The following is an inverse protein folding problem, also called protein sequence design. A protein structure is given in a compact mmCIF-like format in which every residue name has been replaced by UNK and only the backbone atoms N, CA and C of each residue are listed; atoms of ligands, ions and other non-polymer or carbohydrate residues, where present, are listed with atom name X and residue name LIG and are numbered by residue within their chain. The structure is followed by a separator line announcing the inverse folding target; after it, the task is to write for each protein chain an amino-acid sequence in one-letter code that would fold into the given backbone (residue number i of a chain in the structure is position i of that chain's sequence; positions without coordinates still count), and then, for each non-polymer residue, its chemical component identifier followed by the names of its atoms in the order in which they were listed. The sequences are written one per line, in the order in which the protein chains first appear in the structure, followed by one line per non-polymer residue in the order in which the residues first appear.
data_IF_157504762693
#
_entry.id   IF_157504762693
#
_cell.length_a   1.000
_cell.length_b   1.000
_cell.length_c   1.000
_cell.angle_alpha   90.00
_cell.angle_beta   90.00
_cell.angle_gamma   90.00
#
_symmetry.space_group_name_H-M   'P 1'
#
loop_
_entity.id
_entity.type
_entity.pdbx_description
1 polymer ?
#
# COMPACT_ATOMS: atom_id res chain seq x y z
N UNK A 1 -44.66 -30.43 20.61
CA UNK A 1 -44.46 -28.61 20.20
C UNK A 1 -43.12 -28.71 20.16
N UNK A 2 -42.73 -29.02 18.93
CA UNK A 2 -41.56 -29.08 18.40
C UNK A 2 -41.43 -28.26 17.38
N UNK A 3 -40.12 -27.56 17.78
CA UNK A 3 -39.19 -26.13 17.91
C UNK A 3 -38.44 -26.92 15.52
N UNK A 4 -38.93 -26.61 14.82
CA UNK A 4 -37.94 -26.61 13.43
C UNK A 4 -37.41 -25.40 13.80
N UNK A 5 -36.25 -25.89 13.81
CA UNK A 5 -34.87 -24.68 13.58
C UNK A 5 -34.90 -24.97 12.18
N UNK A 6 -35.75 -23.90 11.40
CA UNK A 6 -35.08 -23.31 9.85
C UNK A 6 -33.44 -22.67 10.17
N UNK A 7 -32.40 -23.80 9.67
CA UNK A 7 -30.96 -23.22 9.49
C UNK A 7 -31.75 -22.36 7.83
N UNK A 8 -31.05 -21.16 7.44
CA UNK A 8 -30.97 -20.51 6.22
C UNK A 8 -30.46 -21.33 5.44
N UNK A 9 -31.12 -21.27 4.05
CA UNK A 9 -30.34 -22.14 3.36
C UNK A 9 -29.01 -20.94 2.82
N UNK A 10 -27.95 -21.42 3.30
CA UNK A 10 -26.59 -20.72 3.06
C UNK A 10 -26.38 -21.55 1.22
N UNK A 11 -26.58 -20.66 0.43
CA UNK A 11 -26.17 -21.31 -1.02
C UNK A 11 -24.85 -21.85 -1.33
N UNK A 12 -24.09 -22.80 -1.04
CA UNK A 12 -22.93 -23.09 -0.91
C UNK A 12 -22.73 -23.75 -2.43
N UNK A 13 -21.58 -23.02 -2.86
CA UNK A 13 -21.21 -24.00 -4.04
C UNK A 13 -20.92 -25.68 -3.99
N UNK A 14 -21.03 -26.38 -5.19
CA UNK A 14 -21.10 -27.82 -4.89
C UNK A 14 -20.01 -28.44 -4.26
N UNK A 15 -19.83 -29.42 -3.03
CA UNK A 15 -18.94 -30.37 -2.81
C UNK A 15 -18.48 -31.15 -4.16
N UNK A 16 -17.90 -31.45 -4.41
CA UNK A 16 -17.19 -32.35 -5.29
C UNK A 16 -15.95 -32.80 -5.00
N UNK A 17 -15.77 -34.36 -5.42
CA UNK A 17 -14.56 -35.43 -5.37
C UNK A 17 -13.47 -34.06 -5.89
N UNK A 18 -11.93 -34.68 -5.52
CA UNK A 18 -10.76 -34.69 -5.39
C UNK A 18 -9.95 -33.95 -7.09
N UNK A 19 -10.92 -35.09 -7.76
CA UNK A 19 -10.80 -34.97 -9.14
C UNK A 19 -11.43 -34.17 -9.78
N UNK A 20 -12.74 -33.55 -9.92
CA UNK A 20 -13.86 -32.64 -10.12
C UNK A 20 -12.93 -31.55 -9.85
N UNK A 21 -12.80 -31.26 -8.91
CA UNK A 21 -12.04 -30.18 -8.10
C UNK A 21 -10.74 -29.72 -8.80
N UNK A 22 -10.22 -30.44 -9.31
CA UNK A 22 -8.82 -30.35 -10.14
C UNK A 22 -8.81 -30.10 -11.20
N UNK A 23 -9.76 -30.77 -12.18
CA UNK A 23 -10.24 -30.52 -13.33
C UNK A 23 -10.56 -28.44 -13.56
N UNK A 24 -11.43 -28.19 -12.02
CA UNK A 24 -11.94 -26.72 -12.22
C UNK A 24 -10.65 -25.91 -12.37
N UNK A 25 -10.26 -26.37 -11.08
CA UNK A 25 -9.20 -25.91 -11.29
C UNK A 25 -7.87 -25.32 -12.17
N UNK A 26 -7.88 -26.12 -12.78
CA UNK A 26 -7.25 -26.16 -14.12
C UNK A 26 -7.65 -25.20 -15.08
N UNK A 27 -8.85 -25.51 -15.45
CA UNK A 27 -9.63 -24.35 -16.33
C UNK A 27 -9.69 -23.32 -15.54
N UNK A 28 -9.49 -23.20 -14.11
CA UNK A 28 -9.47 -21.54 -13.69
C UNK A 28 -7.86 -20.91 -13.85
N UNK A 29 -7.02 -21.80 -13.51
CA UNK A 29 -5.59 -21.69 -13.60
C UNK A 29 -4.93 -20.86 -14.79
N UNK A 30 -6.03 -20.91 -15.85
CA UNK A 30 -5.86 -20.81 -17.61
C UNK A 30 -5.94 -19.07 -17.04
N UNK A 31 -7.45 -18.55 -16.81
CA UNK A 31 -7.92 -17.51 -16.47
C UNK A 31 -6.79 -16.58 -15.87
N UNK A 32 -6.75 -17.31 -14.58
CA UNK A 32 -5.22 -16.37 -13.56
C UNK A 32 -4.18 -16.11 -14.34
N UNK A 33 -3.90 -16.88 -15.18
CA UNK A 33 -2.82 -17.19 -15.92
C UNK A 33 -2.57 -15.86 -16.87
N UNK A 34 -3.92 -15.50 -17.67
CA UNK A 34 -4.25 -14.57 -18.69
C UNK A 34 -4.06 -13.36 -17.84
N UNK A 35 -4.90 -12.97 -16.78
CA UNK A 35 -4.79 -11.82 -15.89
C UNK A 35 -3.84 -11.60 -15.42
N UNK A 36 -2.23 -12.54 -15.13
CA UNK A 36 -1.47 -12.30 -14.78
C UNK A 36 -0.55 -11.48 -15.15
N UNK A 37 -0.68 -11.96 -17.04
CA UNK A 37 0.10 -11.64 -18.08
C UNK A 37 -0.16 -9.68 -18.65
N UNK A 38 -1.47 -9.93 -18.63
CA UNK A 38 -2.54 -8.47 -18.58
C UNK A 38 -1.75 -7.35 -17.46
N UNK A 39 -1.91 -7.93 -16.13
CA UNK A 39 -1.72 -6.98 -15.26
C UNK A 39 0.22 -6.78 -15.69
N UNK A 40 1.15 -7.77 -15.61
CA UNK A 40 2.44 -7.62 -16.13
C UNK A 40 3.05 -6.74 -17.10
N UNK A 41 1.93 -6.70 -18.45
CA UNK A 41 2.01 -5.75 -19.56
C UNK A 41 1.38 -4.66 -19.13
N UNK A 42 0.65 -4.47 -18.69
CA UNK A 42 0.26 -2.56 -17.87
C UNK A 42 1.02 -2.73 -16.76
N UNK A 43 1.96 -2.89 -16.10
CA UNK A 43 3.19 -2.84 -15.20
C UNK A 43 3.86 -2.37 -15.85
N UNK A 44 4.32 -3.03 -17.03
CA UNK A 44 5.60 -2.58 -18.11
C UNK A 44 5.07 -1.33 -19.21
N UNK A 45 3.87 -0.97 -19.04
CA UNK A 45 3.14 0.22 -19.93
C UNK A 45 3.55 1.22 -18.94
N UNK A 46 3.15 1.16 -17.84
CA UNK A 46 3.44 2.21 -16.13
C UNK A 46 4.93 2.36 -16.05
N UNK A 47 5.86 1.61 -16.23
CA UNK A 47 7.27 1.94 -16.10
C UNK A 47 7.79 2.70 -17.13
N UNK A 48 7.08 2.43 -18.62
CA UNK A 48 7.97 3.37 -19.68
C UNK A 48 6.93 4.45 -19.93
N UNK A 49 6.12 5.17 -18.80
CA UNK A 49 5.37 6.44 -19.08
C UNK A 49 6.33 7.47 -18.83
N UNK A 50 5.99 8.37 -19.71
CA UNK A 50 6.70 9.39 -19.25
C UNK A 50 7.00 10.27 -18.20
N UNK A 51 8.49 10.52 -18.00
CA UNK A 51 8.80 11.60 -16.71
C UNK A 51 8.44 12.55 -16.74
N UNK A 52 7.31 13.36 -15.14
CA UNK A 52 7.77 14.31 -15.40
C UNK A 52 8.62 15.10 -14.02
N UNK A 53 9.43 16.00 -15.11
CA UNK A 53 10.27 16.65 -14.21
C UNK A 53 9.64 17.69 -12.82
N UNK A 54 10.47 17.01 -11.75
CA UNK A 54 10.16 18.16 -10.80
C UNK A 54 10.86 19.52 -10.34
N UNK A 55 10.42 20.19 -11.00
CA UNK A 55 10.99 21.47 -10.89
C UNK A 55 11.11 22.40 -9.70
N UNK A 56 9.71 21.85 -9.32
CA UNK A 56 9.35 22.78 -7.84
C UNK A 56 10.61 22.63 -6.85
N UNK A 57 10.83 23.83 -6.10
CA UNK A 57 11.94 23.13 -4.99
C UNK A 57 10.85 23.13 -3.68
N UNK A 58 10.91 21.83 -3.05
CA UNK A 58 10.09 21.54 -2.44
C UNK A 58 11.09 22.16 -0.60
N UNK A 59 10.46 22.33 0.42
CA UNK A 59 10.90 22.27 1.82
C UNK A 59 10.05 22.16 2.55
N UNK A 60 10.97 21.08 3.51
CA UNK A 60 10.47 20.17 4.66
C UNK A 60 10.73 20.36 5.63
N UNK A 61 9.99 20.66 6.94
CA UNK A 61 10.48 20.23 8.36
C UNK A 61 10.84 18.78 8.63
N UNK A 62 11.87 18.71 8.91
CA UNK A 62 12.60 17.33 9.56
C UNK A 62 12.92 17.27 10.91
N UNK A 63 14.02 15.64 11.76
CA UNK A 63 13.92 16.15 12.71
C UNK A 63 15.03 16.81 13.25
N UNK A 64 16.04 17.20 11.76
CA UNK A 64 17.18 17.39 12.07
C UNK A 64 17.23 18.88 11.36
N UNK A 65 16.10 19.54 11.34
CA UNK A 65 15.85 20.90 10.65
C UNK A 65 15.10 20.90 9.47
N UNK A 66 15.29 21.92 8.53
CA UNK A 66 14.65 21.82 7.10
C UNK A 66 15.59 21.24 6.46
N UNK A 67 15.10 20.30 5.50
CA UNK A 67 15.31 19.70 4.42
C UNK A 67 14.85 20.14 2.57
N UNK A 68 15.29 19.83 1.60
CA UNK A 68 14.77 19.54 -0.03
C UNK A 68 14.34 18.43 0.20
N UNK A 69 13.64 18.53 -0.98
CA UNK A 69 13.19 16.97 -1.57
C UNK A 69 14.27 16.27 -1.86
N UNK A 70 15.44 16.71 -2.43
CA UNK A 70 16.73 15.81 -2.87
C UNK A 70 17.54 15.13 -1.55
N UNK A 71 17.38 15.87 -0.47
CA UNK A 71 17.59 15.33 1.20
C UNK A 71 17.04 14.35 1.61
N UNK A 72 16.18 13.98 1.33
CA UNK A 72 15.01 13.00 2.04
C UNK A 72 15.54 11.68 0.91
N UNK A 73 15.81 11.75 0.14
CA UNK A 73 16.31 10.76 -0.38
C UNK A 73 17.65 9.62 -0.18
N UNK A 74 18.15 10.59 1.28
CA UNK A 74 19.24 10.35 2.30
C UNK A 74 20.47 9.52 1.30
N UNK A 75 21.19 10.06 0.39
CA UNK A 75 22.02 9.62 -0.28
C UNK A 75 21.57 8.20 -1.48
N UNK A 76 20.63 7.97 -1.42
CA UNK A 76 20.28 6.76 -2.11
C UNK A 76 19.14 7.04 -3.28
N UNK A 77 19.02 6.26 -4.37
CA UNK A 77 18.66 6.50 -5.57
C UNK A 77 17.18 6.34 -5.30
N UNK A 78 16.62 6.26 -4.39
CA UNK A 78 14.80 5.87 -5.13
C UNK A 78 14.20 6.50 -3.33
N UNK A 79 12.81 7.12 -3.85
CA UNK A 79 12.44 8.09 -2.73
C UNK A 79 11.26 7.01 -2.65
N UNK A 80 10.35 6.57 -1.47
CA UNK A 80 8.90 6.46 -1.22
C UNK A 80 8.68 7.53 -0.15
N UNK A 81 8.03 8.04 -0.33
CA UNK A 81 6.92 9.45 0.09
C UNK A 81 5.77 8.75 0.44
N UNK A 82 5.34 8.66 1.64
CA UNK A 82 3.79 8.39 2.41
C UNK A 82 2.69 9.45 2.88
N UNK A 83 2.01 9.89 2.12
CA UNK A 83 1.52 11.39 2.50
C UNK A 83 0.30 10.34 4.04
N UNK A 84 0.97 11.09 4.80
CA UNK A 84 0.38 10.68 6.74
C UNK A 84 -0.47 11.90 6.55
N UNK A 85 -2.07 11.59 6.45
CA UNK A 85 -3.00 12.10 6.73
C UNK A 85 -2.87 12.69 8.23
N UNK A 86 -2.22 13.50 8.75
CA UNK A 86 -1.99 14.78 9.72
C UNK A 86 -2.48 15.89 9.69
N UNK A 87 -3.43 17.04 9.37
CA UNK A 87 -3.07 17.87 9.30
C UNK A 87 -4.53 18.71 9.98
N UNK A 88 -5.36 19.78 10.46
CA UNK A 88 -6.40 20.64 10.78
C UNK A 88 -7.24 19.82 10.01
N UNK A 89 -8.58 19.44 10.44
CA UNK A 89 -9.61 18.99 9.90
C UNK A 89 -9.55 17.15 9.84
N UNK A 90 -8.50 16.67 9.47
CA UNK A 90 -8.94 15.16 9.51
C UNK A 90 -8.77 14.95 11.34
N UNK A 91 -9.53 13.82 11.57
CA UNK A 91 -10.15 13.59 12.66
C UNK A 91 -9.11 12.71 13.54
N UNK A 92 -8.56 12.77 14.65
CA UNK A 92 -7.60 12.60 15.30
C UNK A 92 -6.15 13.69 15.70
N UNK A 93 -6.43 15.06 14.82
CA UNK A 93 -5.54 16.03 15.01
C UNK A 93 -6.10 16.98 16.21
N UNK A 94 -5.05 17.43 16.72
CA UNK A 94 -3.86 17.42 16.72
C UNK A 94 -3.16 16.46 17.72
N UNK A 95 -3.99 15.21 18.06
CA UNK A 95 -3.07 14.35 19.40
C UNK A 95 -2.56 13.39 18.40
N UNK A 96 -3.26 12.92 16.89
CA UNK A 96 -2.50 12.25 16.11
C UNK A 96 -2.64 12.27 14.48
N UNK A 97 -2.01 11.14 14.05
CA UNK A 97 -2.63 11.05 12.41
C UNK A 97 -3.89 10.26 12.15
N UNK A 98 -4.84 10.46 11.26
CA UNK A 98 -5.86 9.61 11.11
C UNK A 98 -5.83 7.73 11.39
N UNK A 99 -6.38 7.45 11.08
CA UNK A 99 -6.21 6.01 12.40
C UNK A 99 -5.28 5.05 10.93
N UNK A 100 -6.03 5.27 10.25
CA UNK A 100 -4.74 3.86 8.57
C UNK A 100 -3.64 4.73 8.52
N UNK A 101 -3.38 6.27 8.86
CA UNK A 101 -1.94 6.21 8.86
C UNK A 101 -1.07 6.14 9.81
N UNK A 102 -1.84 6.30 11.01
CA UNK A 102 -1.00 5.85 12.33
C UNK A 102 -0.53 4.25 12.32
N UNK A 103 -1.60 3.36 11.98
CA UNK A 103 -1.67 1.93 11.92
C UNK A 103 -0.34 1.99 10.63
N UNK A 104 -0.55 2.39 9.65
CA UNK A 104 0.44 2.08 8.80
C UNK A 104 2.36 2.39 9.27
N UNK A 105 1.94 3.49 10.09
CA UNK A 105 3.35 3.90 10.57
C UNK A 105 3.71 2.88 11.60
N UNK A 106 3.31 2.61 12.55
CA UNK A 106 2.97 1.53 13.32
C UNK A 106 3.47 -0.22 12.60
N UNK A 107 3.59 -0.25 11.74
CA UNK A 107 3.42 -1.62 10.86
C UNK A 107 4.57 -1.39 10.48
N UNK A 108 5.19 -0.40 9.68
CA UNK A 108 6.44 -0.08 9.00
C UNK A 108 7.55 -1.00 10.01
N UNK A 109 8.15 -2.43 9.24
CA UNK A 109 9.34 -2.47 9.34
C UNK A 109 10.63 -2.38 9.53
N UNK A 110 11.78 -2.61 10.16
CA UNK A 110 13.11 -1.69 9.57
C UNK A 110 13.36 -1.83 8.76
N UNK A 111 13.60 -0.03 7.73
CA UNK A 111 14.29 0.03 6.98
C UNK A 111 15.19 -0.71 5.92
N UNK A 112 15.57 -1.48 7.19
CA UNK A 112 17.05 -1.83 6.65
C UNK A 112 17.42 -2.30 5.15
N UNK A 113 16.41 -3.64 4.78
CA UNK A 113 16.16 -4.06 3.66
C UNK A 113 15.89 -3.32 2.62
N UNK A 114 15.24 -2.42 2.63
CA UNK A 114 14.92 -0.86 1.82
C UNK A 114 16.25 -0.32 1.43
N UNK A 115 16.71 0.26 2.34
CA UNK A 115 17.83 1.19 2.31
C UNK A 115 18.79 0.09 1.69
N UNK A 116 19.02 -1.27 1.78
CA UNK A 116 19.91 -1.67 1.20
C UNK A 116 20.12 -2.22 -0.53
N UNK A 117 18.79 -1.98 -0.80
CA UNK A 117 18.05 -1.73 -2.09
C UNK A 117 18.23 -0.12 -2.58
N UNK A 118 18.77 0.72 -1.71
CA UNK A 118 19.20 1.99 -2.14
C UNK A 118 17.80 3.07 -2.59
N UNK A 119 17.02 2.33 -1.51
CA UNK A 119 15.89 2.74 -2.00
C UNK A 119 15.47 3.66 -0.21
N UNK A 120 14.77 4.80 0.09
CA UNK A 120 14.74 5.81 1.20
C UNK A 120 13.25 5.74 1.39
N UNK A 121 12.33 5.30 2.77
CA UNK A 121 11.09 5.65 3.21
C UNK A 121 11.13 6.59 4.41
N UNK A 122 10.28 7.92 3.37
CA UNK A 122 9.72 9.06 4.50
C UNK A 122 8.31 9.11 5.02
N UNK A 123 7.55 9.75 5.76
CA UNK A 123 6.35 10.02 6.01
C UNK A 123 6.04 11.16 5.57
N UNK A 124 5.51 12.26 5.12
CA UNK A 124 5.02 13.50 4.94
C UNK A 124 3.96 13.99 5.73
N UNK A 125 3.27 15.21 6.42
CA UNK A 125 2.69 15.64 6.47
C UNK A 125 2.15 16.70 6.51
N UNK A 126 1.10 17.99 6.66
CA UNK A 126 0.85 19.39 7.17
C UNK A 126 1.04 19.60 8.23
N UNK A 127 1.27 18.81 9.39
CA UNK A 127 1.25 19.04 10.57
C UNK A 127 2.90 19.85 10.35
N UNK A 128 3.23 20.45 11.83
CA UNK A 128 4.26 20.98 12.30
C UNK A 128 5.04 20.13 13.03
N UNK A 129 6.40 19.95 12.76
CA UNK A 129 7.46 19.37 13.27
C UNK A 129 7.68 19.35 15.06
N UNK A 130 6.76 20.43 15.14
CA UNK A 130 6.98 20.55 16.85
C UNK A 130 6.44 19.28 17.60
N UNK A 131 7.31 19.07 19.13
CA UNK A 131 7.38 18.24 19.57
C UNK A 131 6.20 17.92 20.44
#
# INVERSE_FOLDING_TARGET
MERETEASEMNHPKIVSAQEWEAARQQLLVKEKELTRARDALAAERRRMPWLAVEKEYEFDGPQGKASLLDLFDGRRQLIVYRAFFEPGVKGWPEHACIGCSMVADQVAHPAHLNARNTTLVFASRAPQAD
#
